data_IF_667882565952
#
_entry.id   IF_667882565952
#
_cell.length_a   1.000
_cell.length_b   1.000
_cell.length_c   1.000
_cell.angle_alpha   90.00
_cell.angle_beta   90.00
_cell.angle_gamma   90.00
#
_symmetry.space_group_name_H-M   'P 1'
#
loop_
_entity.id
_entity.type
_entity.pdbx_description
1 polymer ?
#
# COMPACT_ATOMS: atom_id res chain seq x y z
N UNK A 1 -12.02 -8.99 -23.30
CA UNK A 1 -13.00 -9.38 -21.84
C UNK A 1 -11.96 -8.79 -20.75
N UNK A 2 -12.07 -7.45 -20.67
CA UNK A 2 -12.03 -7.25 -19.55
C UNK A 2 -11.99 -7.95 -17.80
N UNK A 3 -10.99 -8.81 -17.44
CA UNK A 3 -11.50 -9.18 -15.69
C UNK A 3 -11.72 -7.62 -15.12
N UNK A 4 -12.81 -7.01 -15.12
CA UNK A 4 -13.00 -5.96 -14.11
C UNK A 4 -13.70 -6.68 -12.71
N UNK A 5 -12.81 -6.70 -11.77
CA UNK A 5 -12.94 -6.95 -10.65
C UNK A 5 -14.26 -6.11 -9.77
N UNK A 6 -15.38 -6.94 -9.23
CA UNK A 6 -16.26 -6.06 -8.65
C UNK A 6 -15.13 -5.79 -7.36
N UNK A 7 -15.00 -4.64 -7.14
CA UNK A 7 -14.35 -4.31 -5.96
C UNK A 7 -15.35 -3.39 -5.02
N UNK A 8 -15.92 -3.90 -3.59
CA UNK A 8 -16.38 -3.14 -2.65
C UNK A 8 -15.36 -2.80 -1.88
N UNK A 9 -15.16 -1.05 -1.32
CA UNK A 9 -14.40 -0.68 -0.56
C UNK A 9 -15.07 0.03 0.62
N UNK A 10 -14.97 -0.56 1.91
CA UNK A 10 -15.48 0.18 3.10
C UNK A 10 -14.22 0.42 3.82
N UNK A 11 -14.38 2.45 3.97
CA UNK A 11 -13.71 3.21 4.59
C UNK A 11 -14.76 4.27 5.62
N UNK A 12 -13.95 4.87 6.47
CA UNK A 12 -14.68 5.84 7.57
C UNK A 12 -13.67 6.65 7.71
N UNK A 13 -14.70 7.99 7.23
CA UNK A 13 -13.79 9.14 6.85
C UNK A 13 -14.07 10.36 7.62
N UNK A 14 -13.63 11.83 8.36
CA UNK A 14 -14.55 12.50 8.84
C UNK A 14 -15.04 13.76 7.90
N UNK A 15 -16.06 14.73 8.22
CA UNK A 15 -16.46 15.49 7.37
C UNK A 15 -15.17 16.20 6.87
N UNK A 16 -14.05 16.50 7.48
CA UNK A 16 -13.15 16.61 6.73
C UNK A 16 -11.82 16.06 5.86
N UNK A 17 -12.64 14.80 5.29
CA UNK A 17 -11.78 14.71 3.91
C UNK A 17 -12.00 15.44 3.06
N UNK A 18 -11.33 15.54 2.49
CA UNK A 18 -10.72 16.24 1.04
C UNK A 18 -10.26 15.81 -0.15
N UNK A 19 -9.93 14.40 0.19
CA UNK A 19 -9.44 14.32 -1.46
C UNK A 19 -10.20 12.98 -2.29
N UNK A 20 -10.10 13.18 -3.74
CA UNK A 20 -11.28 12.78 -4.63
C UNK A 20 -11.18 11.74 -4.12
N UNK A 21 -12.14 10.53 -4.75
CA UNK A 21 -12.02 9.37 -4.60
C UNK A 21 -13.39 8.50 -5.38
N UNK A 22 -12.68 7.29 -6.14
CA UNK A 22 -13.61 6.65 -7.08
C UNK A 22 -14.84 5.30 -6.12
N UNK A 23 -15.21 5.74 -4.70
CA UNK A 23 -15.98 5.16 -4.13
C UNK A 23 -16.66 5.93 -3.22
N UNK A 24 -17.88 5.89 -2.40
CA UNK A 24 -18.70 6.57 -1.27
C UNK A 24 -18.14 5.80 0.04
N UNK A 25 -16.92 6.57 1.27
CA UNK A 25 -16.50 6.46 2.16
C UNK A 25 -17.77 6.58 3.20
N UNK A 26 -18.16 5.88 4.20
CA UNK A 26 -18.86 6.23 5.59
C UNK A 26 -18.40 7.96 5.86
N UNK A 27 -19.13 8.61 5.97
CA UNK A 27 -18.84 10.13 6.28
C UNK A 27 -19.52 9.79 8.12
N UNK A 28 -18.68 10.20 8.44
CA UNK A 28 -18.75 10.32 10.20
C UNK A 28 -18.87 11.52 11.03
N UNK A 29 -20.07 12.32 11.51
CA UNK A 29 -19.97 13.76 11.49
C UNK A 29 -19.32 13.88 12.75
N UNK A 30 -18.93 13.28 14.04
CA UNK A 30 -18.50 13.29 14.96
C UNK A 30 -17.09 13.25 14.90
N UNK A 31 -16.19 12.47 14.08
CA UNK A 31 -15.21 12.33 14.17
C UNK A 31 -14.13 13.21 12.98
N UNK A 32 -13.39 13.10 13.33
CA UNK A 32 -12.05 13.66 12.34
C UNK A 32 -11.52 12.37 11.16
N UNK A 33 -10.89 12.27 10.04
CA UNK A 33 -10.65 11.87 9.22
C UNK A 33 -9.07 11.10 9.79
N UNK A 34 -8.76 9.90 9.40
CA UNK A 34 -7.28 9.51 10.48
C UNK A 34 -6.32 10.28 9.58
N UNK A 35 -5.56 10.54 10.56
CA UNK A 35 -4.21 11.42 10.16
C UNK A 35 -2.77 10.60 10.98
N UNK A 36 -1.86 11.00 9.88
CA UNK A 36 -0.58 10.03 10.17
C UNK A 36 -0.08 11.55 9.80
N UNK A 37 1.22 11.62 10.64
CA UNK A 37 2.66 12.40 10.88
C UNK A 37 3.68 11.27 10.77
N UNK A 38 4.66 11.23 9.37
CA UNK A 38 5.70 10.95 9.62
C UNK A 38 6.76 11.58 9.73
N UNK A 39 7.79 11.54 10.75
CA UNK A 39 9.23 12.33 10.67
C UNK A 39 10.16 11.26 10.55
N UNK A 40 10.86 12.15 9.42
CA UNK A 40 12.65 11.56 9.21
C UNK A 40 13.38 12.66 9.99
N UNK A 41 14.33 11.18 10.91
CA UNK A 41 15.46 11.68 11.42
C UNK A 41 16.33 12.28 9.96
N UNK A 42 16.72 13.43 10.40
CA UNK A 42 18.11 13.56 8.90
C UNK A 42 19.15 13.16 9.04
N UNK A 43 19.43 12.51 10.47
CA UNK A 43 20.72 11.81 10.74
C UNK A 43 21.85 12.25 11.20
N UNK A 44 21.74 13.43 11.86
CA UNK A 44 22.66 14.48 12.14
C UNK A 44 24.51 14.00 12.76
N UNK A 45 23.58 12.72 12.94
CA UNK A 45 24.63 12.16 14.42
C UNK A 45 24.96 10.56 13.82
N UNK A 46 24.96 10.34 12.69
CA UNK A 46 26.11 9.18 12.03
C UNK A 46 25.46 7.45 12.56
N UNK A 47 24.13 7.13 12.32
CA UNK A 47 24.11 6.33 12.02
C UNK A 47 22.62 5.88 10.73
N UNK A 48 23.19 5.84 9.60
CA UNK A 48 22.28 5.72 8.62
C UNK A 48 21.02 4.99 8.05
N UNK A 49 20.20 4.94 9.60
CA UNK A 49 18.83 3.97 9.33
C UNK A 49 17.95 5.23 9.60
N UNK A 50 17.37 5.91 8.66
CA UNK A 50 16.24 6.99 8.31
C UNK A 50 15.01 6.35 9.30
N UNK A 51 15.32 6.27 11.05
CA UNK A 51 14.18 6.19 12.00
C UNK A 51 12.71 6.87 11.55
N UNK A 52 12.14 6.57 11.17
CA UNK A 52 10.77 7.26 10.54
C UNK A 52 9.88 7.13 12.19
N UNK A 53 9.67 8.15 12.52
CA UNK A 53 8.71 7.92 13.74
C UNK A 53 7.59 8.53 13.21
N UNK A 54 6.19 7.70 13.23
CA UNK A 54 5.12 7.42 12.73
C UNK A 54 4.10 7.88 13.90
N UNK A 55 3.54 8.86 13.63
CA UNK A 55 2.34 9.53 14.90
C UNK A 55 1.12 9.54 14.26
N UNK A 56 -0.18 8.35 14.88
CA UNK A 56 -1.36 8.91 14.38
C UNK A 56 -2.31 9.78 15.32
N UNK A 57 -2.15 11.19 14.61
CA UNK A 57 -2.54 12.59 15.50
C UNK A 57 -3.66 12.23 15.66
N UNK A 58 -4.56 11.72 14.57
CA UNK A 58 -6.09 11.80 14.49
C UNK A 58 -6.72 10.36 14.46
N UNK A 59 -7.68 9.87 14.55
CA UNK A 59 -8.42 8.19 14.17
C UNK A 59 -9.87 8.72 13.49
N UNK A 60 -9.90 8.17 13.28
CA UNK A 60 -11.89 8.12 12.65
C UNK A 60 -12.36 6.82 13.42
N UNK A 61 -13.59 6.61 13.39
CA UNK A 61 -14.37 5.65 13.80
C UNK A 61 -13.87 4.34 13.29
N UNK A 62 -13.78 3.70 14.24
CA UNK A 62 -13.41 1.74 13.52
C UNK A 62 -14.43 1.51 12.67
N UNK A 63 -14.64 0.76 12.00
CA UNK A 63 -15.23 0.30 10.89
C UNK A 63 -15.81 -1.15 11.54
N UNK A 64 -16.91 -1.19 12.10
CA UNK A 64 -17.83 -2.27 12.37
C UNK A 64 -18.36 -3.03 11.97
N UNK A 65 -18.39 -5.02 12.18
CA UNK A 65 -19.10 -5.66 11.62
C UNK A 65 -20.43 -5.45 10.93
N UNK A 66 -21.17 -3.97 10.94
CA UNK A 66 -22.41 -3.43 10.56
C UNK A 66 -22.28 -2.87 9.31
N UNK A 67 -20.95 -2.44 9.50
CA UNK A 67 -20.59 -1.35 8.36
C UNK A 67 -19.65 -2.56 7.32
N UNK A 68 -19.81 -3.61 7.08
CA UNK A 68 -19.49 -4.59 6.33
C UNK A 68 -20.65 -5.03 5.05
N UNK A 69 -21.03 -5.16 4.00
CA UNK A 69 -21.57 -5.97 2.62
C UNK A 69 -22.26 -6.85 3.60
N UNK A 70 -23.81 -7.04 3.59
CA UNK A 70 -24.50 -8.37 3.92
C UNK A 70 -24.24 -9.43 3.34
N UNK A 71 -23.98 -9.29 1.66
CA UNK A 71 -23.70 -10.04 0.28
C UNK A 71 -21.90 -10.48 0.72
N UNK A 72 -21.99 -12.42 0.41
CA UNK A 72 -20.81 -12.79 -0.03
C UNK A 72 -20.26 -12.25 -1.21
N UNK A 73 -18.74 -12.55 -0.61
CA UNK A 73 -17.78 -12.07 -1.45
C UNK A 73 -16.75 -13.19 -1.79
N UNK A 74 -16.04 -13.78 -2.83
CA UNK A 74 -15.16 -14.28 -3.08
C UNK A 74 -13.46 -13.90 -1.94
N UNK A 75 -13.50 -12.80 -1.97
CA UNK A 75 -11.94 -12.62 -1.41
C UNK A 75 -12.66 -11.32 -0.79
N UNK A 76 -12.00 -11.24 0.59
CA UNK A 76 -11.91 -10.09 1.20
C UNK A 76 -10.39 -9.37 1.80
N UNK A 77 -10.11 -8.36 1.72
CA UNK A 77 -8.75 -7.47 2.03
C UNK A 77 -8.99 -6.61 3.46
N UNK A 78 -8.32 -7.12 4.37
CA UNK A 78 -8.18 -6.27 5.54
C UNK A 78 -7.03 -5.48 5.54
N UNK A 79 -6.69 -4.11 5.35
CA UNK A 79 -6.00 -3.27 5.19
C UNK A 79 -5.78 -2.35 6.04
N UNK A 80 -5.62 -1.93 7.11
CA UNK A 80 -6.00 -1.31 8.00
C UNK A 80 -4.33 -0.93 8.29
N UNK A 81 -4.71 0.91 8.77
CA UNK A 81 -3.47 1.68 9.21
C UNK A 81 -3.60 2.51 10.71
N UNK A 82 -4.78 2.53 10.75
CA UNK A 82 -4.67 3.47 12.26
C UNK A 82 -5.60 2.75 13.31
N UNK A 83 -5.99 1.41 13.16
CA UNK A 83 -6.53 0.59 14.12
C UNK A 83 -8.04 0.57 14.07
N UNK A 84 -8.72 1.06 13.09
CA UNK A 84 -9.89 0.59 12.28
C UNK A 84 -10.53 -0.34 12.43
N UNK A 85 -9.76 -1.15 12.28
CA UNK A 85 -9.95 -2.81 11.82
C UNK A 85 -10.16 -3.46 13.32
N UNK A 86 -11.18 -4.37 13.69
CA UNK A 86 -11.12 -4.67 15.03
C UNK A 86 -11.34 -6.17 14.87
N UNK A 87 -11.01 -6.89 16.13
CA UNK A 87 -10.99 -8.41 16.25
C UNK A 87 -12.66 -8.95 15.26
N UNK A 88 -13.64 -8.17 16.01
CA UNK A 88 -15.02 -8.34 15.37
C UNK A 88 -15.18 -8.26 13.80
N UNK A 89 -14.69 -6.75 13.50
CA UNK A 89 -14.71 -6.44 12.20
C UNK A 89 -14.27 -7.36 11.17
N UNK A 90 -12.59 -8.48 11.53
CA UNK A 90 -11.93 -8.89 10.82
C UNK A 90 -12.87 -10.54 10.75
N UNK A 91 -13.15 -10.93 12.01
CA UNK A 91 -14.32 -12.34 12.00
C UNK A 91 -15.58 -12.18 11.42
N UNK A 92 -16.47 -11.36 10.84
CA UNK A 92 -17.31 -10.70 10.38
C UNK A 92 -16.76 -10.81 8.82
N UNK A 93 -15.65 -10.22 8.65
CA UNK A 93 -14.87 -10.41 7.14
C UNK A 93 -14.88 -11.92 6.69
N UNK A 94 -14.52 -13.04 7.83
CA UNK A 94 -14.02 -14.18 7.29
C UNK A 94 -15.35 -14.68 7.30
N UNK A 95 -16.52 -14.79 8.00
CA UNK A 95 -17.86 -15.36 7.42
C UNK A 95 -18.51 -14.96 6.33
N UNK A 96 -17.91 -13.40 5.73
CA UNK A 96 -18.76 -13.71 4.70
C UNK A 96 -17.70 -13.26 3.39
N UNK A 97 -16.56 -13.73 3.50
CA UNK A 97 -15.63 -14.07 2.33
C UNK A 97 -15.03 -16.06 1.83
N UNK A 98 -14.97 -16.22 1.37
CA UNK A 98 -14.20 -17.09 1.01
C UNK A 98 -12.61 -17.74 0.98
N UNK A 99 -12.29 -16.17 0.75
CA UNK A 99 -10.73 -15.92 1.41
C UNK A 99 -10.51 -14.59 1.81
N UNK A 100 -10.03 -14.53 3.61
CA UNK A 100 -9.60 -12.91 3.68
C UNK A 100 -8.08 -12.86 3.84
N UNK A 101 -7.49 -12.16 2.75
CA UNK A 101 -6.04 -11.67 2.85
C UNK A 101 -5.90 -10.48 3.79
N UNK A 102 -4.91 -10.76 4.56
CA UNK A 102 -4.48 -9.74 6.07
C UNK A 102 -3.19 -8.90 5.99
N UNK A 103 -3.37 -7.65 5.22
CA UNK A 103 -1.66 -6.63 6.16
C UNK A 103 -1.57 -7.02 7.43
N UNK A 104 -0.82 -7.71 8.20
CA UNK A 104 0.03 -7.83 9.49
C UNK A 104 -0.51 -6.62 10.31
N UNK A 105 -0.11 -5.11 9.70
CA UNK A 105 -0.10 -3.77 9.99
C UNK A 105 -1.50 -3.42 10.26
N UNK A 106 -2.26 -4.13 10.16
CA UNK A 106 -3.90 -3.68 10.74
C UNK A 106 -3.72 -4.47 12.45
N UNK A 107 -3.21 -5.79 12.20
CA UNK A 107 -3.44 -6.40 13.53
C UNK A 107 -2.30 -5.96 14.94
N UNK A 108 -1.45 -5.85 14.39
CA UNK A 108 -0.38 -5.41 15.34
C UNK A 108 0.01 -3.52 15.62
N UNK A 109 -0.52 -3.19 15.14
CA UNK A 109 -0.12 -1.68 15.29
C UNK A 109 -0.85 -1.22 16.60
N UNK A 110 -0.52 -0.40 17.47
CA UNK A 110 -1.13 -0.04 18.51
C UNK A 110 -0.77 1.75 19.14
N UNK A 111 -1.17 2.38 19.73
CA UNK A 111 -0.89 3.80 19.23
C UNK A 111 -0.86 4.09 20.93
N UNK A 112 0.36 4.98 21.21
CA UNK A 112 0.38 5.25 22.48
C UNK A 112 -0.88 6.82 22.77
N UNK A 113 -1.12 6.72 23.73
CA UNK A 113 -2.58 7.25 24.23
C UNK A 113 -2.47 8.57 24.54
N UNK A 114 -0.80 9.39 24.72
CA UNK A 114 -0.39 10.41 25.17
C UNK A 114 -0.23 11.22 23.56
N UNK A 115 0.70 10.81 22.87
CA UNK A 115 1.33 11.45 21.60
C UNK A 115 1.04 10.15 20.20
N UNK A 116 -0.07 9.63 20.30
CA UNK A 116 0.08 8.73 19.06
C UNK A 116 0.60 8.13 18.56
N UNK A 117 2.19 7.87 18.83
CA UNK A 117 3.34 7.11 18.22
C UNK A 117 2.81 5.78 18.49
N UNK A 118 2.52 5.43 16.92
CA UNK A 118 3.02 4.02 16.64
C UNK A 118 3.62 2.81 16.89
N UNK A 119 3.29 2.10 17.97
CA UNK A 119 4.19 0.85 18.33
C UNK A 119 3.66 -0.39 17.66
N UNK A 120 4.57 -1.48 17.61
CA UNK A 120 4.31 -2.49 17.49
C UNK A 120 3.99 -3.79 18.58
N UNK A 121 3.27 -4.47 18.36
CA UNK A 121 3.01 -5.40 19.68
C UNK A 121 3.52 -7.14 19.47
N UNK A 122 3.36 -7.96 20.18
CA UNK A 122 3.58 -8.94 18.87
C UNK A 122 2.05 -9.67 18.76
N UNK A 123 2.13 -10.40 17.86
CA UNK A 123 0.97 -10.76 17.10
C UNK A 123 0.35 -11.99 17.93
N UNK A 124 0.62 -12.54 18.77
CA UNK A 124 0.23 -13.17 19.98
C UNK A 124 -0.56 -12.87 21.20
N UNK A 125 -0.28 -11.23 21.26
CA UNK A 125 -0.47 -10.59 22.13
C UNK A 125 -1.81 -9.99 21.92
N UNK A 126 -2.46 -10.35 20.73
CA UNK A 126 -3.63 -9.53 20.21
C UNK A 126 -5.02 -10.30 20.07
N UNK A 127 -5.76 -9.69 19.81
CA UNK A 127 -7.32 -10.63 19.56
C UNK A 127 -7.49 -11.11 18.45
N UNK A 128 -6.61 -10.78 17.55
CA UNK A 128 -6.63 -11.09 16.54
C UNK A 128 -5.66 -12.49 16.30
N UNK A 129 -4.92 -13.14 16.99
CA UNK A 129 -4.47 -14.48 17.22
C UNK A 129 -5.22 -15.56 16.95
N UNK A 130 -6.01 -15.98 17.68
CA UNK A 130 -7.36 -16.74 17.45
C UNK A 130 -8.16 -16.90 16.00
N UNK A 131 -8.20 -16.01 15.44
CA UNK A 131 -8.48 -15.92 14.14
C UNK A 131 -7.52 -16.55 12.80
N UNK A 132 -6.63 -16.39 12.87
CA UNK A 132 -5.38 -17.04 11.93
C UNK A 132 -5.64 -18.14 11.30
N UNK A 133 -6.13 -19.38 12.00
CA UNK A 133 -6.25 -20.64 10.87
C UNK A 133 -8.04 -20.07 10.15
N UNK A 134 -8.23 -18.99 10.17
CA UNK A 134 -9.71 -18.78 8.74
C UNK A 134 -9.05 -17.98 8.22
N UNK A 135 -7.75 -17.14 8.36
CA UNK A 135 -7.21 -16.33 7.30
C UNK A 135 -6.61 -16.81 6.07
N UNK A 136 -6.76 -16.69 4.99
CA UNK A 136 -6.10 -17.32 3.84
C UNK A 136 -4.42 -16.49 3.74
N UNK A 137 -3.98 -15.63 4.14
CA UNK A 137 -2.51 -14.99 3.26
C UNK A 137 -2.48 -13.58 4.27
N UNK A 138 -1.58 -13.64 4.96
CA UNK A 138 -1.16 -12.59 5.85
C UNK A 138 0.24 -11.96 5.56
N UNK A 139 -0.24 -11.00 4.95
CA UNK A 139 1.07 -10.30 4.78
C UNK A 139 1.74 -9.66 5.35
N UNK A 140 3.25 -9.64 5.50
CA UNK A 140 4.01 -8.69 6.05
C UNK A 140 5.09 -8.07 5.78
N UNK A 141 5.73 -7.01 6.39
CA UNK A 141 7.05 -6.43 5.80
C UNK A 141 8.14 -7.43 6.65
N UNK A 142 9.42 -7.70 6.40
CA UNK A 142 10.57 -8.00 6.76
C UNK A 142 10.82 -7.49 8.38
N UNK A 143 10.29 -6.01 8.78
CA UNK A 143 10.38 -5.27 10.14
C UNK A 143 9.11 -5.57 10.64
N UNK A 144 7.78 -5.71 10.04
CA UNK A 144 6.74 -6.45 10.83
C UNK A 144 6.82 -7.95 11.21
N UNK A 145 7.64 -8.89 10.51
CA UNK A 145 7.51 -9.79 10.81
C UNK A 145 8.27 -10.27 11.82
N UNK A 146 9.19 -9.52 12.33
CA UNK A 146 9.57 -10.25 13.52
C UNK A 146 8.70 -9.47 14.99
N UNK A 147 7.67 -9.27 15.12
CA UNK A 147 6.82 -9.25 16.05
C UNK A 147 5.54 -11.06 15.51
N UNK A 148 6.12 -11.46 14.74
CA UNK A 148 5.43 -12.61 14.91
C UNK A 148 6.55 -13.88 14.48
N UNK A 149 5.87 -14.80 15.35
CA UNK A 149 6.93 -16.34 15.19
C UNK A 149 6.15 -16.80 13.80
N UNK A 150 7.11 -16.72 12.39
CA UNK A 150 6.88 -17.23 11.63
C UNK A 150 6.59 -18.70 10.80
N UNK A 151 7.15 -19.23 12.20
CA UNK A 151 7.07 -21.01 12.06
C UNK A 151 6.08 -21.48 12.20
N UNK A 152 5.30 -20.60 13.38
CA UNK A 152 3.94 -21.00 13.91
C UNK A 152 3.10 -20.76 13.14
N UNK A 153 3.10 -19.77 12.98
CA UNK A 153 2.12 -18.60 11.95
C UNK A 153 1.76 -19.34 10.87
N UNK A 154 2.66 -19.58 9.85
CA UNK A 154 2.54 -20.32 8.65
C UNK A 154 1.70 -21.70 8.86
N UNK A 155 2.15 -22.42 9.87
CA UNK A 155 1.01 -23.58 10.09
C UNK A 155 -0.29 -23.49 10.03
N UNK A 156 -0.87 -22.03 10.02
CA UNK A 156 -2.18 -21.97 10.12
C UNK A 156 -2.74 -21.16 9.05
N UNK A 157 -2.10 -20.19 8.27
CA UNK A 157 -2.08 -19.25 7.11
C UNK A 157 -1.05 -19.35 6.31
N UNK A 158 -1.15 -19.07 4.79
CA UNK A 158 0.11 -18.41 3.84
C UNK A 158 0.19 -16.96 4.44
N UNK A 159 1.54 -17.08 4.78
CA UNK A 159 2.24 -16.12 5.09
C UNK A 159 3.63 -15.24 3.93
N UNK A 160 3.44 -14.46 3.41
CA UNK A 160 4.24 -13.58 2.44
C UNK A 160 4.69 -12.60 3.62
N UNK A 161 6.23 -12.47 3.34
CA UNK A 161 7.48 -11.49 4.17
C UNK A 161 7.56 -10.62 2.53
N UNK A 162 7.41 -9.24 2.45
CA UNK A 162 8.17 -8.37 1.36
C UNK A 162 9.60 -7.88 2.39
N UNK A 163 10.62 -8.20 1.66
CA UNK A 163 11.74 -7.89 1.89
C UNK A 163 12.56 -6.38 0.82
N UNK A 164 11.84 -5.81 0.90
CA UNK A 164 12.07 -4.32 0.39
C UNK A 164 12.59 -4.70 -1.59
N UNK A 165 14.01 -4.17 -1.60
CA UNK A 165 14.73 -4.46 -2.89
C UNK A 165 15.12 -5.77 -2.58
N UNK A 166 14.66 -6.66 -1.89
CA UNK A 166 15.23 -8.44 -2.41
C UNK A 166 14.47 -9.16 -3.05
N UNK A 167 12.78 -8.67 -2.98
CA UNK A 167 12.07 -9.01 -3.20
C UNK A 167 10.52 -9.60 -2.52
N UNK A 168 10.39 -10.95 -2.28
CA UNK A 168 9.61 -11.26 -1.16
C UNK A 168 9.97 -13.27 -0.79
N UNK A 169 9.50 -13.63 0.12
CA UNK A 169 9.44 -14.93 0.57
C UNK A 169 7.94 -15.18 1.17
N UNK A 170 7.72 -16.58 0.34
CA UNK A 170 5.83 -17.04 0.90
C UNK A 170 6.65 -18.01 1.92
N UNK A 171 6.10 -18.43 2.79
CA UNK A 171 5.54 -19.45 3.69
C UNK A 171 4.66 -20.47 3.79
N UNK A 172 4.46 -21.64 3.39
CA UNK A 172 3.06 -22.15 4.42
C UNK A 172 3.33 -23.60 5.23
N UNK A 173 2.81 -24.06 5.63
CA UNK A 173 2.53 -25.07 6.03
C UNK A 173 3.87 -26.04 6.36
N UNK A 174 4.12 -26.39 5.10
CA UNK A 174 5.09 -27.85 4.38
C UNK A 174 5.99 -26.98 4.05
N UNK A 175 6.40 -25.62 3.59
CA UNK A 175 7.49 -25.25 3.01
C UNK A 175 7.66 -23.65 2.73
N UNK A 176 8.96 -22.74 2.13
CA UNK A 176 8.78 -21.85 2.12
C UNK A 176 9.50 -21.69 0.78
N UNK A 177 9.34 -19.92 0.10
CA UNK A 177 9.94 -20.03 -1.02
C UNK A 177 10.18 -18.64 -1.66
N UNK A 178 11.77 -18.20 -1.92
CA UNK A 178 11.94 -16.87 -2.49
C UNK A 178 11.29 -16.38 -3.48
N UNK A 179 10.79 -15.50 -4.03
CA UNK A 179 10.57 -14.81 -5.12
C UNK A 179 11.56 -13.77 -5.48
N UNK A 180 11.83 -13.50 -6.77
CA UNK A 180 12.95 -12.12 -7.36
C UNK A 180 11.96 -11.32 -7.24
N UNK A 181 13.38 -10.27 -7.26
CA UNK A 181 12.50 -9.03 -7.42
C UNK A 181 12.75 -7.99 -8.53
N UNK A 182 12.34 -6.77 -8.57
CA UNK A 182 11.83 -6.21 -9.88
C UNK A 182 13.18 -4.85 -9.67
N UNK A 183 14.00 -4.86 -10.84
CA UNK A 183 14.94 -3.63 -10.45
C UNK A 183 14.10 -2.39 -10.48
N UNK A 184 14.28 -1.03 -9.61
CA UNK A 184 13.90 -0.04 -9.38
C UNK A 184 14.64 0.86 -8.97
N UNK A 185 14.57 2.34 -9.20
CA UNK A 185 14.70 3.29 -8.93
C UNK A 185 13.94 3.85 -7.74
N UNK A 186 14.48 4.12 -6.40
CA UNK A 186 13.77 3.81 -5.41
C UNK A 186 13.38 5.32 -5.26
N UNK A 187 12.34 6.49 -5.31
CA UNK A 187 11.84 7.80 -5.19
C UNK A 187 11.12 7.81 -3.66
N UNK A 188 10.21 7.15 -3.86
CA UNK A 188 9.27 6.97 -1.95
C UNK A 188 9.03 5.36 -1.86
N UNK A 189 9.70 5.18 -0.57
CA UNK A 189 9.24 3.80 -0.23
C UNK A 189 7.62 3.86 0.17
N UNK A 190 6.89 4.95 0.39
CA UNK A 190 5.43 5.05 0.84
C UNK A 190 4.54 4.15 -0.30
N UNK A 191 3.71 3.14 0.21
CA UNK A 191 2.34 2.44 -0.36
C UNK A 191 2.87 1.23 -0.97
N UNK A 192 4.63 1.18 -1.02
CA UNK A 192 4.79 -0.13 -1.89
C UNK A 192 4.63 -1.37 -1.32
N UNK A 193 4.16 -1.36 -0.04
CA UNK A 193 3.72 -2.87 0.28
C UNK A 193 2.33 -3.36 0.09
N UNK A 194 1.99 -1.92 0.13
CA UNK A 194 -0.05 -1.96 0.09
C UNK A 194 -0.40 -2.42 -1.52
N UNK A 195 0.85 -1.73 -2.58
CA UNK A 195 0.77 -1.43 -4.08
C UNK A 195 1.52 -3.46 -4.73
N UNK A 196 2.44 -3.96 -3.48
CA UNK A 196 2.38 -5.17 -3.60
C UNK A 196 1.24 -6.09 -3.13
N UNK A 197 0.41 -5.96 -2.30
CA UNK A 197 0.01 -6.51 -1.46
C UNK A 197 -1.87 -7.09 -2.14
N UNK A 198 -2.01 -5.30 -3.01
CA UNK A 198 -2.95 -5.62 -4.30
C UNK A 198 -2.47 -6.30 -5.62
N UNK A 199 -1.16 -6.00 -5.78
CA UNK A 199 -0.73 -6.96 -7.25
C UNK A 199 -0.57 -8.50 -6.87
N UNK A 200 -0.58 -9.08 -5.30
CA UNK A 200 -0.20 -10.27 -5.08
C UNK A 200 -1.76 -10.43 -5.34
N UNK A 201 -2.88 -10.06 -4.49
CA UNK A 201 -4.28 -10.45 -4.22
C UNK A 201 -5.08 -10.58 -5.70
N UNK A 202 -4.51 -9.53 -6.61
CA UNK A 202 -5.33 -9.15 -8.07
C UNK A 202 -4.80 -10.49 -8.98
N UNK A 203 -3.41 -11.45 -8.49
CA UNK A 203 -2.57 -12.49 -9.11
C UNK A 203 -3.62 -13.75 -9.10
N UNK A 204 -3.96 -13.63 -7.72
CA UNK A 204 -4.71 -15.17 -7.33
C UNK A 204 -6.33 -15.03 -7.31
N UNK A 205 -6.48 -13.72 -7.84
CA UNK A 205 -7.91 -13.58 -8.57
C UNK A 205 -8.18 -13.87 -9.44
N UNK A 206 -6.86 -13.88 -10.36
CA UNK A 206 -7.06 -14.12 -11.67
C UNK A 206 -6.60 -15.67 -11.75
N UNK A 207 -6.35 -16.41 -10.89
CA UNK A 207 -5.97 -17.53 -10.90
C UNK A 207 -4.88 -17.84 -11.11
N UNK A 208 -4.05 -17.23 -10.22
CA UNK A 208 -2.35 -17.31 -10.86
C UNK A 208 -2.17 -18.20 -9.22
N UNK A 209 -1.16 -18.96 -9.38
CA UNK A 209 -0.34 -19.72 -8.71
C UNK A 209 0.58 -18.74 -7.66
N UNK A 210 0.24 -19.04 -6.12
CA UNK A 210 0.65 -18.16 -5.45
C UNK A 210 1.96 -17.43 -5.81
N UNK A 211 3.18 -18.12 -6.05
CA UNK A 211 4.58 -17.90 -6.64
C UNK A 211 4.67 -16.75 -7.94
N UNK A 212 3.44 -17.21 -9.20
CA UNK A 212 3.41 -15.56 -9.60
C UNK A 212 2.76 -15.00 -9.71
N UNK A 213 1.86 -14.96 -8.28
CA UNK A 213 0.88 -14.11 -7.58
C UNK A 213 1.99 -12.65 -7.12
N UNK A 214 3.13 -13.60 -5.96
CA UNK A 214 4.00 -12.95 -5.72
C UNK A 214 5.09 -12.42 -6.16
N UNK A 215 5.36 -13.00 -7.64
CA UNK A 215 5.84 -12.08 -8.41
C UNK A 215 5.44 -10.78 -9.01
N UNK A 216 4.03 -10.96 -8.93
CA UNK A 216 3.02 -9.53 -9.53
C UNK A 216 3.16 -8.80 -8.79
N UNK A 217 2.64 -9.04 -7.25
CA UNK A 217 3.17 -8.20 -5.95
C UNK A 217 4.45 -7.81 -6.54
N UNK A 218 5.33 -8.02 -6.74
CA UNK A 218 6.90 -7.58 -6.73
C UNK A 218 6.89 -6.48 -7.54
N UNK A 219 6.59 -6.44 -8.87
CA UNK A 219 6.44 -5.91 -9.32
C UNK A 219 5.70 -4.80 -9.42
N UNK A 220 4.42 -4.57 -8.66
CA UNK A 220 3.70 -3.38 -8.14
C UNK A 220 4.34 -2.62 -7.23
N UNK A 221 4.66 -3.32 -6.49
CA UNK A 221 5.77 -2.71 -5.52
C UNK A 221 6.73 -2.05 -6.16
N UNK A 222 7.37 -2.76 -6.93
CA UNK A 222 8.75 -1.64 -7.33
C UNK A 222 8.10 -0.93 -8.61
N UNK A 223 7.05 -0.81 -9.04
CA UNK A 223 6.29 0.53 -9.99
C UNK A 223 5.97 1.57 -8.96
N UNK A 224 5.17 0.85 -7.82
CA UNK A 224 5.24 2.27 -6.47
C UNK A 224 6.22 2.99 -6.02
N UNK A 225 7.39 2.42 -6.05
CA UNK A 225 8.82 3.06 -5.01
C UNK A 225 9.03 4.19 -6.26
N UNK A 226 9.09 3.85 -7.60
CA UNK A 226 9.67 5.00 -8.49
C UNK A 226 9.07 6.44 -8.81
N UNK A 227 7.59 6.54 -7.36
CA UNK A 227 6.80 7.48 -7.85
C UNK A 227 6.70 8.29 -6.43
N UNK A 228 6.60 9.91 -6.29
CA UNK A 228 6.24 10.37 -5.33
C UNK A 228 4.57 10.00 -4.79
N UNK A 229 4.69 9.28 -3.19
CA UNK A 229 2.58 9.79 -3.20
C UNK A 229 2.11 8.68 -4.26
N UNK A 230 0.83 8.57 -4.17
CA UNK A 230 0.08 7.55 -4.74
C UNK A 230 0.63 7.14 -6.03
N UNK A 231 0.76 6.10 -6.55
CA UNK A 231 1.39 5.40 -7.69
C UNK A 231 0.27 5.83 -8.75
N UNK A 232 0.80 6.41 -10.07
CA UNK A 232 0.16 6.80 -10.89
C UNK A 232 0.51 5.55 -12.02
N UNK A 233 -0.48 4.40 -12.51
CA UNK A 233 -0.38 3.27 -13.05
C UNK A 233 -0.77 3.49 -14.86
N UNK A 234 0.25 3.28 -15.95
CA UNK A 234 0.14 3.73 -17.31
C UNK A 234 -1.35 2.50 -17.58
N UNK A 235 -2.44 2.82 -18.12
CA UNK A 235 -2.61 2.00 -18.85
C UNK A 235 -2.29 1.04 -19.68
N UNK A 236 -1.04 1.32 -20.47
CA UNK A 236 -0.60 0.54 -21.16
C UNK A 236 -0.31 -0.64 -20.90
N UNK A 237 0.96 -0.17 -19.68
CA UNK A 237 1.94 -0.92 -19.46
C UNK A 237 0.70 -1.95 -18.23
N UNK A 238 -0.29 -1.43 -17.23
CA UNK A 238 -1.41 -2.11 -17.01
C UNK A 238 -2.13 -3.21 -18.10
N UNK A 239 -2.42 -2.93 -19.11
CA UNK A 239 -3.20 -3.72 -20.41
C UNK A 239 -1.91 -4.99 -20.83
N UNK A 240 -0.89 -4.66 -20.93
CA UNK A 240 0.27 -5.52 -21.14
C UNK A 240 0.43 -6.48 -20.25
N UNK A 241 0.70 -6.20 -18.95
CA UNK A 241 1.08 -7.05 -16.99
C UNK A 241 -0.20 -7.91 -17.29
N UNK A 242 -1.79 -7.41 -17.45
CA UNK A 242 -2.73 -7.99 -17.77
C UNK A 242 -3.14 -9.47 -19.39
N UNK A 243 -2.58 -8.63 -19.78
CA UNK A 243 -2.39 -10.18 -21.17
C UNK A 243 -1.44 -11.13 -20.65
N UNK A 244 -0.40 -10.58 -20.20
CA UNK A 244 1.11 -11.81 -19.46
C UNK A 244 0.52 -12.43 -18.80
N UNK A 245 -0.50 -11.93 -17.59
CA UNK A 245 -1.49 -12.74 -16.54
C UNK A 245 -2.33 -13.51 -17.28
N UNK A 246 -3.06 -13.18 -18.10
CA UNK A 246 -4.03 -14.21 -18.51
C UNK A 246 -3.26 -15.15 -19.43
N UNK A 247 -1.92 -15.04 -20.51
CA UNK A 247 -1.14 -15.88 -20.94
C UNK A 247 -0.81 -17.10 -20.32
N UNK A 248 -0.22 -16.91 -18.95
CA UNK A 248 0.04 -17.34 -17.29
C UNK A 248 -1.02 -18.11 -17.33
N UNK A 249 -2.35 -17.61 -16.75
CA UNK A 249 -3.27 -18.69 -16.32
C UNK A 249 -3.62 -19.37 -17.48
N UNK A 250 -3.68 -19.44 -18.43
CA UNK A 250 -3.99 -20.35 -19.98
C UNK A 250 -3.10 -21.50 -20.10
N UNK A 251 -1.79 -21.21 -19.38
CA UNK A 251 -0.54 -22.35 -19.51
C UNK A 251 -0.72 -23.17 -18.32
N UNK A 252 -0.88 -22.45 -17.38
CA UNK A 252 -1.56 -23.13 -16.26
C UNK A 252 -2.84 -24.26 -15.75
N UNK A 253 -3.66 -23.75 -16.29
CA UNK A 253 -4.96 -23.97 -16.46
C UNK A 253 -4.56 -25.84 -17.73
N UNK A 254 -3.83 -25.84 -18.20
CA UNK A 254 -3.55 -26.84 -19.21
C UNK A 254 -3.14 -28.26 -18.81
N UNK A 255 -1.70 -27.97 -17.17
CA UNK A 255 -1.40 -28.88 -17.20
C UNK A 255 -1.84 -29.32 -15.61
N UNK A 256 -3.20 -28.49 -14.96
CA UNK A 256 -3.47 -29.14 -13.56
C UNK A 256 -5.14 -29.42 -13.57
N UNK A 257 -5.95 -29.96 -13.42
CA UNK A 257 -7.34 -30.34 -12.99
C UNK A 257 -7.39 -30.84 -11.50
N UNK A 258 -7.42 -29.70 -10.89
CA UNK A 258 -8.41 -29.61 -9.94
C UNK A 258 -7.96 -28.59 -8.44
N UNK A 259 -9.03 -28.56 -7.78
CA UNK A 259 -9.31 -27.41 -6.47
C UNK A 259 -8.53 -26.14 -6.09
N UNK A 260 -9.80 -25.43 -5.14
CA UNK A 260 -9.52 -24.08 -5.05
C UNK A 260 -8.65 -23.91 -4.02
N UNK A 261 -7.60 -24.77 -4.44
CA UNK A 261 -6.53 -24.76 -2.88
C UNK A 261 -5.41 -23.57 -3.21
N UNK A 262 -4.91 -23.11 -2.53
CA UNK A 262 -3.34 -22.61 -3.15
C UNK A 262 -2.27 -22.87 -3.34
N UNK A 263 -2.01 -22.99 -4.73
CA UNK A 263 -0.72 -23.67 -5.04
C UNK A 263 0.41 -22.84 -4.90
N UNK A 264 1.39 -23.15 -3.89
CA UNK A 264 2.53 -22.76 -3.43
C UNK A 264 4.10 -23.32 -4.34
N UNK A 265 4.26 -24.94 -5.31
CA UNK A 265 4.88 -24.96 -6.37
C UNK A 265 5.34 -23.50 -7.40
N UNK A 266 6.64 -23.56 -7.82
CA UNK A 266 6.81 -22.90 -8.60
C UNK A 266 6.31 -23.46 -10.16
N UNK A 267 5.45 -22.84 -11.14
CA UNK A 267 4.97 -23.54 -12.12
C UNK A 267 6.12 -23.35 -12.86
N UNK A 268 6.11 -24.39 -14.27
CA UNK A 268 6.96 -24.40 -15.41
C UNK A 268 6.77 -22.87 -15.78
N UNK A 269 7.81 -22.51 -16.58
CA UNK A 269 8.06 -20.95 -16.92
C UNK A 269 7.57 -20.14 -15.87
N UNK A 270 7.76 -19.93 -14.38
CA UNK A 270 8.18 -18.65 -13.51
C UNK A 270 9.26 -17.84 -14.08
N UNK A 271 10.17 -18.09 -14.04
CA UNK A 271 11.38 -17.14 -14.62
C UNK A 271 11.27 -16.53 -16.25
N UNK A 272 11.00 -17.17 -16.95
CA UNK A 272 9.85 -16.91 -18.00
C UNK A 272 8.98 -16.08 -17.80
N UNK A 273 8.21 -15.75 -16.62
CA UNK A 273 7.11 -14.72 -16.94
C UNK A 273 7.90 -14.12 -16.08
N UNK A 274 8.64 -14.01 -15.19
CA UNK A 274 9.90 -12.98 -14.46
C UNK A 274 10.35 -11.90 -15.74
N UNK A 275 10.98 -12.82 -16.11
CA UNK A 275 11.51 -11.52 -17.49
C UNK A 275 10.12 -10.65 -18.57
N UNK A 276 9.35 -11.53 -18.48
CA UNK A 276 8.61 -11.46 -19.60
C UNK A 276 7.86 -9.75 -18.85
N UNK A 277 7.70 -9.94 -17.37
CA UNK A 277 7.18 -8.80 -16.48
C UNK A 277 8.21 -8.09 -16.66
N UNK A 278 9.54 -8.37 -16.61
CA UNK A 278 10.43 -7.40 -16.37
C UNK A 278 10.91 -6.27 -17.72
N UNK A 279 10.47 -6.88 -18.36
CA UNK A 279 11.06 -6.51 -20.03
C UNK A 279 9.63 -5.43 -20.07
N UNK A 280 7.98 -5.67 -19.60
CA UNK A 280 7.35 -4.51 -20.17
C UNK A 280 7.28 -3.24 -18.82
N UNK A 281 7.85 -3.84 -17.95
CA UNK A 281 8.13 -2.69 -17.11
C UNK A 281 9.35 -1.67 -17.51
N UNK A 282 10.17 -2.03 -18.40
CA UNK A 282 11.14 -1.17 -19.37
C UNK A 282 10.48 -0.68 -20.21
N UNK A 283 9.96 -0.92 -21.13
CA UNK A 283 9.26 -0.50 -22.22
C UNK A 283 8.43 0.77 -22.17
N UNK A 284 8.18 1.13 -21.03
CA UNK A 284 6.99 2.08 -20.38
C UNK A 284 7.95 3.28 -19.31
N UNK A 285 8.84 4.67 -19.81
CA UNK A 285 9.47 5.11 -19.33
C UNK A 285 8.24 6.01 -18.73
N UNK A 286 8.38 6.00 -17.18
CA UNK A 286 7.21 7.10 -16.58
C UNK A 286 7.59 8.65 -17.77
N UNK A 287 6.62 8.89 -18.41
CA UNK A 287 6.63 10.39 -19.00
C UNK A 287 6.06 11.18 -18.07
N UNK A 288 7.13 11.89 -17.70
CA UNK A 288 6.54 12.95 -16.61
C UNK A 288 6.50 14.02 -17.53
N UNK A 289 4.87 14.55 -17.50
CA UNK A 289 4.68 15.57 -18.16
C UNK A 289 5.08 16.52 -16.87
N UNK A 290 6.23 17.54 -17.34
CA UNK A 290 6.58 18.55 -16.98
C UNK A 290 5.18 19.63 -17.07
N UNK A 291 4.58 19.94 -15.98
CA UNK A 291 4.02 21.02 -15.92
C UNK A 291 4.48 22.35 -15.45
N UNK A 292 4.76 22.86 -16.55
CA UNK A 292 5.30 24.01 -16.50
C UNK A 292 5.36 25.01 -15.04
N UNK A 293 6.05 25.53 -14.03
CA UNK A 293 5.58 25.99 -12.69
C UNK A 293 6.48 27.43 -14.12
N UNK A 294 4.71 28.01 -14.55
CA UNK A 294 5.43 29.74 -15.10
C UNK A 294 5.07 30.51 -13.99
N UNK A 295 6.87 30.96 -13.74
CA UNK A 295 7.04 32.23 -12.93
C UNK A 295 7.24 32.90 -14.23
N UNK A 296 6.53 34.01 -13.86
CA UNK A 296 6.63 35.23 -14.66
C UNK A 296 7.49 36.06 -14.23
N UNK A 297 8.80 36.32 -15.40
CA UNK A 297 9.55 37.31 -15.40
C UNK A 297 10.36 37.60 -17.03
N UNK A 298 9.55 38.89 -17.48
CA UNK A 298 10.21 39.67 -18.53
C UNK A 298 11.01 39.93 -19.69
N UNK A 299 9.97 40.65 -20.61
CA UNK A 299 10.80 41.23 -21.36
C UNK A 299 9.70 41.96 -22.84
N UNK A 300 9.07 43.39 -22.02
CA UNK A 300 9.69 43.95 -23.18
C UNK A 300 9.24 44.45 -24.43
N UNK A 301 9.07 45.06 -25.20
CA UNK A 301 8.39 46.93 -25.35
C UNK A 301 7.79 46.93 -26.31
N UNK A 302 6.66 47.66 -26.67
CA UNK A 302 6.62 49.23 -26.95
C UNK A 302 5.16 49.83 -26.94
N UNK A 303 5.49 51.23 -27.04
CA UNK A 303 4.43 52.32 -27.12
C UNK A 303 3.42 52.83 -26.31
N UNK A 304 3.73 54.20 -25.38
CA UNK A 304 3.44 54.87 -24.68
C UNK A 304 2.32 56.03 -25.68
N UNK A 305 1.53 56.43 -25.24
CA UNK A 305 0.97 57.53 -24.10
C UNK A 305 -0.38 57.76 -23.50
N UNK A 306 -1.01 58.58 -22.32
CA UNK A 306 -0.37 59.36 -21.58
C UNK A 306 -1.53 59.32 -20.10
N UNK A 307 -1.79 59.78 -19.35
CA UNK A 307 -2.05 60.74 -17.77
C UNK A 307 -1.62 60.47 -16.64
N UNK A 308 -0.93 61.66 -16.38
CA UNK A 308 -1.01 62.20 -14.92
C UNK A 308 -0.63 61.57 -13.24
N UNK A 309 0.56 62.01 -12.77
CA UNK A 309 0.78 62.52 -11.49
C UNK A 309 0.02 61.43 -10.31
N UNK A 310 0.63 61.10 -8.84
CA UNK A 310 1.86 61.58 -8.30
C UNK A 310 2.36 60.55 -7.28
N UNK A 311 3.21 60.93 -6.27
CA UNK A 311 4.63 59.68 -6.11
C UNK A 311 4.55 59.06 -4.69
N UNK A 312 5.72 57.86 -5.08
CA UNK A 312 6.38 57.31 -3.63
C UNK A 312 6.30 57.38 -2.52
N UNK A 313 5.92 56.49 -1.52
CA UNK A 313 7.21 56.71 -0.34
C UNK A 313 7.60 55.06 -0.01
N UNK A 314 9.06 54.85 0.56
CA UNK A 314 9.74 53.67 0.32
C UNK A 314 9.51 52.85 1.66
N UNK A 315 9.69 52.18 1.77
CA UNK A 315 10.97 50.87 2.90
C UNK A 315 10.37 50.53 4.34
N UNK A 316 10.48 49.47 4.78
CA UNK A 316 11.29 48.47 4.88
C UNK A 316 10.79 47.42 6.27
N UNK A 317 11.77 46.34 6.57
CA UNK A 317 11.07 45.02 6.48
C UNK A 317 11.02 44.59 7.69
N UNK A 318 10.52 43.07 7.70
CA UNK A 318 10.85 41.69 8.87
C UNK A 318 10.62 41.98 9.81
N UNK A 319 9.48 40.65 10.73
CA UNK A 319 10.26 40.73 12.03
C UNK A 319 9.85 38.94 11.93
N UNK A 320 10.74 38.27 11.85
CA UNK A 320 10.89 36.90 12.92
C UNK A 320 10.72 36.59 14.14
N UNK A 321 9.76 35.93 15.03
CA UNK A 321 10.43 35.81 16.42
C UNK A 321 10.89 34.50 17.21
N UNK A 322 11.63 34.52 17.61
CA UNK A 322 12.37 33.78 18.65
C UNK A 322 11.99 32.74 19.75
N UNK A 323 12.16 31.43 19.92
CA UNK A 323 11.31 30.47 21.21
C UNK A 323 12.68 30.98 22.07
N UNK A 324 11.48 31.15 23.64
CA UNK A 324 12.69 30.70 24.72
C UNK A 324 12.95 29.58 25.16
N UNK A 325 14.22 29.05 25.67
CA UNK A 325 14.02 28.05 26.42
C UNK A 325 14.02 27.89 27.70
N UNK A 326 13.49 27.58 28.76
CA UNK A 326 13.22 27.94 30.42
C UNK A 326 14.42 26.63 31.07
N UNK A 327 15.25 27.35 31.59
CA UNK A 327 15.88 26.35 32.41
C UNK A 327 15.26 25.42 33.56
#
# INVERSE_FOLDING_TARGET
>A
MECQFLVNLVSKVGEDFKYPVNYTPIVIPTSKTTVFHAYFDLGLHGKGHQDRILKRVCACDPIRPSDLPDTRSNYGMAVGVGGEILPETLERMIEICDVVFVDIQALIRVFDSVDGTVKLVKLVETGFYPLLPRIGVLKASSEEAVFMDVEEVRRWCCVVVTNGKHGCKVYWKDGELGISPFLANQEDPTGAGDSFFGGFVAGLAQGLAVPDAALLGNLFGSLSVEQIGLPKLNTRLLQRVNDEVQKRKMQCLLYERSDDELKFLRPEGHEQFHTLLAAEKLITPFSIEEHQWNSPSSTKETAVPQFTKQPKLLANPMYEEPVQRVE
#
